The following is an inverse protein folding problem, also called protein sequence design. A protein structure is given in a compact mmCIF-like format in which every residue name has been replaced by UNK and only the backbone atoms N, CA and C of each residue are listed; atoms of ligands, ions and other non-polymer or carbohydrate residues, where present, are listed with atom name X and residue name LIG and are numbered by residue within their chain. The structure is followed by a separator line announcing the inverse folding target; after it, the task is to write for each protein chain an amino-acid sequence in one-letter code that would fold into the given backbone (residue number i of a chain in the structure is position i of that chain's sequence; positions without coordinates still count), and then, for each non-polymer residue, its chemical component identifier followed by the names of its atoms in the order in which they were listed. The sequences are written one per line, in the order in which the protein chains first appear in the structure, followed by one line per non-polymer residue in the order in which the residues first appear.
data_IF_098382133414
#
_entry.id   IF_098382133414
#
_cell.length_a   1.000
_cell.length_b   1.000
_cell.length_c   1.000
_cell.angle_alpha   90.00
_cell.angle_beta   90.00
_cell.angle_gamma   90.00
#
_symmetry.space_group_name_H-M   'P 1'
#
loop_
_entity.id
_entity.type
_entity.pdbx_description
1 polymer ?
#
# COMPACT_ATOMS: atom_id res chain seq x y z
N UNK A 1 -24.79 -30.43 67.67
CA UNK A 1 -25.41 -29.63 66.49
C UNK A 1 -24.44 -28.83 66.55
N UNK A 2 -23.51 -29.01 65.57
CA UNK A 2 -23.13 -27.49 64.67
C UNK A 2 -22.28 -27.13 63.53
N UNK A 3 -23.21 -26.83 62.73
CA UNK A 3 -23.40 -27.08 61.20
C UNK A 3 -22.48 -25.93 60.67
N UNK A 4 -21.18 -25.91 60.16
CA UNK A 4 -20.16 -24.88 59.94
C UNK A 4 -20.69 -24.43 58.71
N UNK A 5 -21.21 -22.98 58.52
CA UNK A 5 -21.79 -21.71 57.96
C UNK A 5 -19.88 -20.97 57.30
N UNK A 6 -19.13 -21.31 56.15
CA UNK A 6 -18.35 -20.61 55.87
C UNK A 6 -17.68 -21.13 54.20
N UNK A 7 -18.57 -20.52 53.20
CA UNK A 7 -18.42 -20.50 51.52
C UNK A 7 -18.95 -19.90 51.37
N UNK A 8 -19.50 -18.97 50.98
CA UNK A 8 -20.40 -18.01 50.64
C UNK A 8 -19.87 -16.42 50.20
N UNK A 9 -19.02 -15.96 50.51
CA UNK A 9 -17.89 -14.87 50.97
C UNK A 9 -17.05 -14.84 49.75
N UNK A 10 -16.41 -15.72 49.97
CA UNK A 10 -15.25 -15.70 48.63
C UNK A 10 -15.48 -16.10 47.36
N UNK A 11 -16.83 -16.80 46.71
CA UNK A 11 -17.13 -16.75 45.76
C UNK A 11 -17.30 -14.93 44.97
N UNK A 12 -17.77 -14.29 45.57
CA UNK A 12 -18.66 -13.19 45.52
C UNK A 12 -17.25 -11.90 44.95
N UNK A 13 -16.62 -12.01 45.63
CA UNK A 13 -15.34 -11.40 45.36
C UNK A 13 -14.52 -11.45 44.25
N UNK A 14 -14.84 -12.53 43.73
CA UNK A 14 -14.18 -13.12 42.51
C UNK A 14 -14.81 -12.60 41.03
N UNK A 15 -16.14 -12.58 41.04
CA UNK A 15 -17.11 -12.63 39.88
C UNK A 15 -16.64 -10.63 39.97
N UNK A 16 -17.02 -10.03 40.90
CA UNK A 16 -16.59 -8.38 41.04
C UNK A 16 -15.45 -8.10 40.31
N UNK A 17 -14.02 -8.84 40.18
CA UNK A 17 -12.73 -8.16 40.10
C UNK A 17 -12.72 -8.87 38.42
N UNK A 18 -13.88 -9.55 38.02
CA UNK A 18 -13.65 -10.13 36.78
C UNK A 18 -14.14 -9.09 35.89
N UNK A 19 -15.80 -8.12 36.24
CA UNK A 19 -16.33 -7.60 35.46
C UNK A 19 -15.69 -6.13 35.17
N UNK A 20 -14.27 -5.94 36.43
CA UNK A 20 -14.02 -4.72 36.27
C UNK A 20 -12.61 -4.11 35.03
N UNK A 21 -12.01 -6.05 34.56
CA UNK A 21 -10.84 -5.90 33.43
C UNK A 21 -11.69 -5.81 32.32
N UNK A 22 -12.87 -5.43 31.92
CA UNK A 22 -13.75 -5.69 30.56
C UNK A 22 -12.98 -3.85 30.19
N UNK A 23 -11.98 -3.64 29.91
CA UNK A 23 -11.39 -2.34 29.43
C UNK A 23 -12.26 -2.48 28.21
N UNK A 24 -13.10 -1.41 27.79
CA UNK A 24 -13.67 -1.49 26.29
C UNK A 24 -12.21 -1.47 25.64
N UNK A 25 -12.62 -2.42 24.61
CA UNK A 25 -11.43 -2.13 23.09
C UNK A 25 -11.85 -0.58 22.88
N UNK A 26 -10.70 0.16 23.25
CA UNK A 26 -10.91 1.78 22.35
C UNK A 26 -10.91 1.15 20.96
N UNK A 27 -11.68 1.40 20.21
CA UNK A 27 -11.60 1.21 19.10
C UNK A 27 -10.93 2.29 18.40
N UNK A 28 -9.67 2.08 17.66
CA UNK A 28 -8.72 3.01 17.50
C UNK A 28 -9.14 3.06 16.64
N UNK A 29 -9.01 4.80 16.23
CA UNK A 29 -9.48 5.34 15.43
C UNK A 29 -8.82 5.32 14.28
N UNK A 30 -8.77 4.51 13.06
CA UNK A 30 -8.08 4.64 11.99
C UNK A 30 -7.85 6.44 11.08
N UNK A 31 -6.63 6.14 11.38
CA UNK A 31 -6.66 7.71 10.25
C UNK A 31 -6.45 7.75 9.40
N UNK A 32 -6.91 8.60 8.35
CA UNK A 32 -6.38 8.77 6.74
C UNK A 32 -5.21 9.67 6.52
N UNK A 33 -4.01 8.91 6.12
CA UNK A 33 -2.71 9.82 6.06
C UNK A 33 -2.88 9.99 4.45
N UNK A 34 -1.90 10.91 4.04
CA UNK A 34 -1.98 10.85 2.54
C UNK A 34 0.00 10.91 2.59
N UNK A 35 0.59 10.57 1.23
CA UNK A 35 1.52 11.26 1.10
C UNK A 35 1.90 11.42 -0.12
N UNK A 36 2.89 12.57 -0.61
CA UNK A 36 3.45 13.49 -1.63
C UNK A 36 4.52 13.11 -1.72
N UNK A 37 5.24 12.35 -2.98
CA UNK A 37 6.25 12.54 -3.56
C UNK A 37 6.23 14.28 -4.32
N UNK A 38 7.67 15.25 -3.75
CA UNK A 38 7.33 16.25 -4.55
C UNK A 38 8.23 16.21 -5.80
N UNK A 39 7.34 16.87 -6.89
CA UNK A 39 8.23 17.39 -7.60
C UNK A 39 9.69 17.56 -7.40
N UNK A 40 10.81 16.91 -8.70
CA UNK A 40 11.51 16.98 -8.89
C UNK A 40 12.51 16.22 -8.07
N UNK A 41 11.93 15.67 -6.56
CA UNK A 41 12.06 15.16 -5.70
C UNK A 41 12.18 13.71 -5.78
N UNK A 42 13.07 12.53 -5.98
CA UNK A 42 13.29 10.88 -5.39
C UNK A 42 13.74 11.20 -4.37
N UNK A 43 13.80 9.93 -3.75
CA UNK A 43 14.80 9.13 -2.50
C UNK A 43 15.90 9.24 -2.84
N UNK A 44 16.88 9.53 -3.39
CA UNK A 44 17.95 9.41 -3.55
C UNK A 44 19.43 8.44 -2.19
N UNK A 45 18.97 9.27 -0.89
CA UNK A 45 19.90 8.69 -0.05
C UNK A 45 18.78 7.68 1.31
N UNK A 46 17.61 7.63 1.16
CA UNK A 46 16.76 7.35 2.00
C UNK A 46 15.96 6.59 1.40
N UNK A 47 14.91 5.37 2.22
CA UNK A 47 13.58 4.93 2.07
C UNK A 47 12.90 5.57 2.86
N UNK A 48 11.33 5.64 2.22
CA UNK A 48 10.46 6.05 3.26
C UNK A 48 9.83 4.61 3.90
N UNK A 49 9.93 4.88 5.30
CA UNK A 49 9.82 4.13 6.27
C UNK A 49 8.94 4.93 7.29
N UNK A 50 7.75 3.88 7.80
CA UNK A 50 7.06 4.59 8.72
C UNK A 50 6.55 4.00 10.17
N UNK A 51 7.63 2.55 10.09
CA UNK A 51 7.32 1.88 11.10
C UNK A 51 8.14 0.48 11.18
N UNK A 52 8.85 -0.22 12.39
CA UNK A 52 9.08 -1.68 12.49
C UNK A 52 7.52 -2.68 12.25
N UNK A 53 7.91 -3.60 11.17
CA UNK A 53 7.18 -4.95 11.09
C UNK A 53 7.37 -5.81 12.12
N UNK A 54 6.27 -6.22 12.59
CA UNK A 54 6.79 -7.46 13.52
C UNK A 54 5.32 -8.46 13.44
N UNK A 55 4.59 -8.18 12.54
CA UNK A 55 3.56 -8.99 12.06
C UNK A 55 3.82 -10.06 10.62
N UNK A 56 3.16 -11.68 10.55
CA UNK A 56 3.12 -11.68 9.22
C UNK A 56 2.54 -11.50 7.79
N UNK A 57 1.05 -10.75 8.25
CA UNK A 57 0.84 -10.25 7.21
C UNK A 57 0.53 -8.88 8.15
N UNK A 58 0.83 -8.15 6.76
CA UNK A 58 0.66 -6.37 6.78
C UNK A 58 -0.59 -6.26 5.87
N UNK A 59 -1.29 -4.95 5.61
CA UNK A 59 -2.11 -4.65 5.02
C UNK A 59 -2.59 -3.36 5.15
N UNK A 60 -3.00 -2.67 3.66
CA UNK A 60 -3.30 -0.96 4.09
C UNK A 60 -4.30 -0.94 2.54
N UNK A 61 -5.25 0.14 3.12
CA UNK A 61 -6.23 0.38 2.16
C UNK A 61 -5.43 1.59 1.56
N UNK A 62 -5.37 1.73 -0.09
CA UNK A 62 -4.51 2.78 -0.66
C UNK A 62 -5.22 3.28 -1.67
N UNK A 63 -5.68 4.87 -1.86
CA UNK A 63 -6.23 5.40 -2.77
C UNK A 63 -5.20 6.18 -3.85
N UNK A 64 -5.10 5.65 -4.97
CA UNK A 64 -4.38 6.79 -5.94
C UNK A 64 -4.60 7.22 -6.62
N UNK A 65 -3.78 9.17 -6.58
CA UNK A 65 -4.91 10.02 -6.93
C UNK A 65 -4.45 10.26 -8.60
N UNK A 66 -5.32 11.00 -9.31
CA UNK A 66 -5.41 11.12 -10.92
C UNK A 66 -3.89 11.34 -11.20
N UNK A 67 -3.01 11.93 -10.58
CA UNK A 67 -2.19 12.60 -10.89
C UNK A 67 -0.92 11.21 -11.26
N UNK A 68 -1.23 10.30 -10.32
CA UNK A 68 -0.49 8.95 -10.72
C UNK A 68 -1.09 7.54 -12.05
N UNK A 69 -1.61 8.30 -12.66
CA UNK A 69 -2.05 7.96 -13.95
C UNK A 69 -1.72 8.52 -15.37
N UNK A 70 -1.40 9.85 -14.65
CA UNK A 70 -1.08 11.45 -15.92
C UNK A 70 -0.30 11.82 -15.68
N UNK A 71 0.55 12.03 -14.91
CA UNK A 71 2.27 11.98 -14.71
C UNK A 71 2.84 12.03 -15.86
N UNK A 72 3.51 13.44 -16.51
CA UNK A 72 3.96 13.77 -18.02
C UNK A 72 6.03 14.15 -17.24
N UNK A 73 6.87 13.26 -18.05
CA UNK A 73 8.12 14.19 -18.31
C UNK A 73 7.81 15.21 -19.15
N UNK A 74 8.99 15.78 -19.13
CA UNK A 74 8.93 17.03 -19.85
C UNK A 74 9.46 16.74 -21.74
N UNK A 75 8.80 16.76 -22.65
CA UNK A 75 9.48 16.41 -23.79
C UNK A 75 11.21 16.70 -23.96
N UNK A 76 11.39 17.68 -23.15
CA UNK A 76 12.97 17.46 -23.62
C UNK A 76 14.14 16.96 -22.60
N UNK A 77 13.26 15.76 -21.60
CA UNK A 77 14.13 14.85 -20.78
C UNK A 77 14.06 14.11 -21.55
N UNK A 78 15.49 13.46 -21.82
CA UNK A 78 16.00 12.66 -22.65
C UNK A 78 15.93 10.87 -21.89
N UNK A 79 15.75 10.89 -20.54
CA UNK A 79 14.82 9.90 -20.06
C UNK A 79 13.45 9.47 -19.90
N UNK A 80 12.90 10.43 -20.37
CA UNK A 80 11.57 10.38 -20.21
C UNK A 80 10.59 9.56 -20.40
N UNK A 81 11.12 8.91 -21.39
CA UNK A 81 10.60 7.20 -21.84
C UNK A 81 11.05 6.41 -20.77
N UNK A 82 12.11 6.03 -20.48
CA UNK A 82 12.88 5.26 -19.76
C UNK A 82 11.89 5.04 -18.23
N UNK A 83 11.70 6.64 -17.68
CA UNK A 83 11.19 6.76 -16.46
C UNK A 83 9.72 6.46 -16.37
N UNK A 84 9.25 6.61 -17.79
CA UNK A 84 7.62 6.87 -17.64
C UNK A 84 7.67 5.20 -17.36
N UNK A 85 8.31 4.24 -18.24
CA UNK A 85 8.07 3.12 -18.67
C UNK A 85 8.60 1.70 -17.64
N UNK A 86 8.88 2.69 -16.32
CA UNK A 86 9.66 2.54 -14.83
C UNK A 86 8.83 2.33 -14.31
N UNK A 87 9.21 1.46 -12.74
CA UNK A 87 8.17 1.17 -11.93
C UNK A 87 8.48 2.07 -10.73
N UNK A 88 7.28 2.04 -9.76
CA UNK A 88 7.67 3.30 -8.58
C UNK A 88 7.09 2.15 -7.36
N UNK A 89 7.50 2.43 -6.13
CA UNK A 89 7.16 1.48 -4.80
C UNK A 89 6.03 2.14 -4.20
N UNK A 90 5.23 1.22 -3.93
CA UNK A 90 3.88 2.06 -3.21
C UNK A 90 4.00 1.71 -1.75
N UNK A 91 3.82 -0.17 -1.72
CA UNK A 91 3.39 -0.38 -0.20
C UNK A 91 4.51 -1.34 -0.13
N UNK A 92 4.27 -2.21 1.16
CA UNK A 92 5.43 -3.21 1.23
C UNK A 92 6.33 -3.49 2.86
N UNK A 93 7.37 -4.29 2.70
CA UNK A 93 8.10 -4.48 3.73
C UNK A 93 9.24 -4.53 3.73
N UNK A 94 10.34 -4.72 3.76
CA UNK A 94 11.48 -5.86 4.12
C UNK A 94 11.46 -7.29 5.06
N UNK A 95 11.64 -8.10 4.47
CA UNK A 95 11.39 -9.53 4.90
C UNK A 95 12.10 -10.31 6.02
N UNK A 96 13.86 -10.19 5.77
CA UNK A 96 14.64 -11.22 6.20
C UNK A 96 15.11 -10.33 7.62
N UNK A 97 14.39 -9.20 8.16
CA UNK A 97 15.03 -8.27 9.56
C UNK A 97 14.91 -6.52 9.53
N UNK A 98 15.16 -5.96 10.30
CA UNK A 98 15.10 -5.03 10.22
C UNK A 98 16.62 -4.14 9.56
N UNK A 99 17.28 -5.23 10.01
CA UNK A 99 18.80 -4.80 9.75
C UNK A 99 19.48 -5.30 8.43
N UNK A 100 18.38 -5.76 8.05
CA UNK A 100 18.50 -5.81 6.49
C UNK A 100 18.40 -4.98 5.58
N UNK A 101 18.99 -4.72 4.31
CA UNK A 101 19.00 -3.67 3.61
C UNK A 101 17.68 -3.63 2.81
N UNK A 102 16.86 -2.43 2.66
CA UNK A 102 15.39 -2.37 1.77
C UNK A 102 16.18 -2.84 0.20
N UNK A 103 17.28 -2.93 -0.21
CA UNK A 103 17.60 -4.09 -1.60
C UNK A 103 18.04 -5.48 -1.68
N UNK A 104 18.19 -5.46 -0.30
CA UNK A 104 18.94 -6.94 -0.13
C UNK A 104 17.21 -7.64 -0.51
N UNK A 105 16.34 -7.48 0.82
CA UNK A 105 15.38 -8.43 0.85
C UNK A 105 13.81 -7.54 1.35
N UNK A 106 13.62 -7.19 0.06
CA UNK A 106 12.40 -6.37 0.34
C UNK A 106 11.18 -6.84 -0.21
N UNK A 107 9.80 -6.63 -0.25
CA UNK A 107 8.55 -7.35 -0.98
C UNK A 107 7.40 -6.00 -0.96
N UNK A 108 7.21 -5.77 -2.26
CA UNK A 108 6.74 -4.66 -2.31
C UNK A 108 5.73 -4.40 -3.54
N UNK A 109 4.38 -3.53 -3.66
CA UNK A 109 3.39 -3.89 -4.37
C UNK A 109 4.40 -2.38 -4.99
N UNK A 110 4.18 -2.68 -6.54
CA UNK A 110 4.97 -1.36 -7.31
C UNK A 110 3.34 -0.73 -8.39
N UNK A 111 4.15 0.23 -8.52
CA UNK A 111 2.86 0.87 -9.39
C UNK A 111 3.38 1.71 -10.70
N UNK A 112 2.93 1.74 -11.80
CA UNK A 112 3.39 2.92 -13.33
C UNK A 112 1.75 3.58 -13.63
N UNK A 113 2.06 4.28 -14.03
CA UNK A 113 1.05 5.06 -15.47
C UNK A 113 0.65 3.54 -16.31
N UNK A 114 -0.57 3.73 -17.46
CA UNK A 114 -0.51 2.83 -18.46
C UNK A 114 0.55 3.75 -19.55
N UNK A 115 1.59 3.07 -20.12
CA UNK A 115 2.18 3.05 -21.19
C UNK A 115 1.54 3.36 -22.40
N UNK A 116 0.23 2.65 -22.97
CA UNK A 116 -0.62 2.72 -24.07
C UNK A 116 -0.81 4.00 -24.07
N UNK A 117 -0.88 5.16 -22.62
CA UNK A 117 -1.60 6.44 -22.70
C UNK A 117 -0.53 7.41 -23.02
N UNK A 118 0.85 6.64 -23.56
CA UNK A 118 2.06 8.07 -23.74
C UNK A 118 1.97 8.12 -24.85
N UNK A 119 2.22 9.51 -25.78
CA UNK A 119 2.72 9.72 -26.70
C UNK A 119 3.90 9.89 -26.60
N UNK A 120 4.99 8.91 -27.87
CA UNK A 120 6.52 9.26 -27.55
C UNK A 120 6.68 9.53 -28.99
N UNK A 121 7.98 10.18 -29.49
CA UNK A 121 8.97 10.09 -30.70
C UNK A 121 9.72 8.85 -30.80
N UNK A 122 10.17 8.67 -32.05
CA UNK A 122 10.80 7.75 -32.27
C UNK A 122 12.12 7.53 -31.84
N UNK A 123 12.46 9.00 -31.34
CA UNK A 123 13.76 9.26 -30.38
C UNK A 123 13.17 8.68 -28.42
N UNK A 124 12.14 8.58 -28.49
CA UNK A 124 11.73 7.86 -26.64
C UNK A 124 11.93 9.65 -25.53
N UNK A 125 11.26 10.17 -26.76
CA UNK A 125 11.10 11.08 -25.65
C UNK A 125 9.30 11.52 -25.47
N UNK A 126 9.26 12.01 -24.53
CA UNK A 126 7.74 11.96 -24.18
C UNK A 126 6.76 13.13 -24.91
N UNK A 127 6.16 12.72 -25.80
CA UNK A 127 5.43 13.97 -26.25
C UNK A 127 3.66 14.15 -25.11
N UNK A 128 3.54 13.31 -24.70
CA UNK A 128 1.84 13.78 -24.42
C UNK A 128 1.34 12.69 -23.83
N UNK A 129 -0.22 12.81 -23.46
CA UNK A 129 -1.29 11.75 -23.65
C UNK A 129 -1.72 11.61 -24.51
N UNK A 130 -1.92 10.39 -24.74
CA UNK A 130 -2.86 9.37 -26.11
C UNK A 130 -4.13 10.64 -25.72
N UNK A 131 -4.56 10.93 -27.01
CA UNK A 131 -5.84 11.35 -26.84
C UNK A 131 -7.15 10.43 -26.49
N UNK A 132 -8.38 10.67 -25.76
CA UNK A 132 -9.13 9.63 -25.02
C UNK A 132 -8.51 8.58 -24.88
N UNK A 133 -7.59 8.61 -24.17
CA UNK A 133 -7.12 6.86 -23.65
C UNK A 133 -7.95 6.76 -22.84
N UNK A 134 -8.35 5.11 -22.55
CA UNK A 134 -9.52 4.53 -22.00
C UNK A 134 -9.14 4.19 -20.63
N UNK A 135 -7.80 4.46 -20.53
CA UNK A 135 -6.94 3.98 -19.11
C UNK A 135 -6.10 5.25 -18.65
N UNK A 136 -6.72 6.77 -18.88
CA UNK A 136 -6.94 7.77 -18.31
C UNK A 136 -6.54 7.86 -17.33
N UNK A 137 -7.62 7.20 -16.38
CA UNK A 137 -7.81 7.29 -15.04
C UNK A 137 -7.20 5.77 -14.04
N UNK A 138 -6.78 4.88 -14.68
CA UNK A 138 -6.24 3.58 -14.22
C UNK A 138 -4.60 3.57 -13.80
N UNK A 139 -4.13 3.00 -13.08
CA UNK A 139 -2.70 2.70 -12.61
C UNK A 139 -2.79 1.05 -12.70
N UNK A 140 -1.57 1.10 -13.63
CA UNK A 140 -1.17 -0.38 -13.75
C UNK A 140 -0.30 -0.77 -12.10
N UNK A 141 -0.84 -1.69 -11.43
CA UNK A 141 0.17 -2.15 -10.22
C UNK A 141 0.39 -3.53 -10.48
N UNK A 142 1.97 -4.08 -9.96
CA UNK A 142 2.30 -5.36 -9.83
C UNK A 142 2.97 -5.42 -8.64
N UNK A 143 3.62 -6.89 -8.19
CA UNK A 143 4.22 -7.24 -7.37
C UNK A 143 5.94 -7.33 -7.39
N UNK A 144 6.68 -6.93 -6.74
CA UNK A 144 8.26 -6.60 -6.96
C UNK A 144 8.72 -7.17 -5.14
N UNK A 145 9.86 -8.05 -5.66
CA UNK A 145 10.46 -8.66 -4.69
C UNK A 145 11.76 -8.71 -4.82
N UNK A 146 12.80 -8.00 -4.45
CA UNK A 146 14.56 -8.33 -3.87
C UNK A 146 14.30 -9.77 -3.22
N UNK A 147 15.37 -10.03 -3.75
CA UNK A 147 15.74 -11.52 -2.92
C UNK A 147 17.34 -11.65 -2.83
N UNK A 148 17.70 -11.34 -1.91
CA UNK A 148 19.44 -11.45 -1.89
C UNK A 148 19.95 -10.80 -2.34
N UNK A 149 19.87 -9.26 -2.47
CA UNK A 149 20.10 -8.46 -3.54
C UNK A 149 20.04 -8.20 -5.20
N UNK A 150 19.36 -9.40 -5.40
CA UNK A 150 18.53 -9.68 -6.98
C UNK A 150 17.71 -8.53 -7.63
N UNK A 151 17.74 -7.95 -8.23
CA UNK A 151 16.91 -7.28 -8.52
C UNK A 151 15.69 -7.69 -9.54
N UNK A 152 14.40 -7.54 -9.87
CA UNK A 152 13.48 -8.69 -10.11
C UNK A 152 13.42 -8.01 -11.75
N UNK A 153 13.96 -7.12 -12.36
CA UNK A 153 13.87 -6.96 -13.80
C UNK A 153 15.34 -7.69 -14.53
N UNK A 154 16.25 -8.33 -13.61
CA UNK A 154 17.75 -8.48 -14.26
C UNK A 154 17.28 -10.02 -14.24
N UNK A 155 16.37 -11.13 -14.05
CA UNK A 155 15.92 -12.11 -14.11
C UNK A 155 14.64 -12.54 -14.57
N UNK A 156 14.57 -12.83 -16.00
CA UNK A 156 13.45 -13.19 -16.37
C UNK A 156 12.98 -14.76 -15.64
N UNK A 157 11.31 -14.47 -15.35
CA UNK A 157 10.78 -15.80 -14.34
C UNK A 157 10.97 -15.90 -13.28
N UNK A 158 12.21 -15.29 -12.49
CA UNK A 158 12.45 -15.21 -11.39
C UNK A 158 11.85 -14.36 -10.19
N UNK A 159 11.41 -13.31 -10.58
CA UNK A 159 11.24 -12.64 -9.38
C UNK A 159 10.18 -11.03 -10.36
N UNK A 160 9.13 -11.32 -10.09
CA UNK A 160 8.07 -10.65 -11.26
C UNK A 160 7.67 -9.34 -11.86
N UNK A 161 7.62 -8.92 -13.10
CA UNK A 161 7.36 -7.75 -13.33
C UNK A 161 5.91 -7.59 -14.46
N UNK A 162 5.14 -8.48 -13.97
CA UNK A 162 4.07 -8.01 -15.13
C UNK A 162 3.27 -7.08 -14.24
N UNK A 163 2.55 -6.02 -14.82
CA UNK A 163 1.62 -4.93 -14.83
C UNK A 163 0.42 -5.57 -15.34
N UNK A 164 0.05 -6.86 -15.05
CA UNK A 164 -1.48 -6.95 -15.69
C UNK A 164 -2.51 -6.50 -14.88
N UNK A 165 -2.22 -5.58 -13.54
CA UNK A 165 -3.87 -5.60 -12.91
C UNK A 165 -3.89 -3.86 -13.55
N UNK A 166 -4.92 -3.77 -13.35
CA UNK A 166 -5.51 -2.05 -13.92
C UNK A 166 -6.70 -1.86 -12.37
N UNK A 167 -5.43 -0.68 -12.13
CA UNK A 167 -6.81 -0.01 -10.60
C UNK A 167 -7.52 1.44 -10.69
N UNK A 168 -8.54 1.85 -10.47
CA UNK A 168 -9.22 3.03 -10.68
C UNK A 168 -8.35 3.77 -9.57
N UNK A 169 -8.62 5.62 -10.30
CA UNK A 169 -7.68 6.35 -8.96
C UNK A 169 -9.19 7.15 -8.70
N UNK A 170 -8.91 7.38 -7.46
CA UNK A 170 -9.82 8.18 -6.56
C UNK A 170 -10.78 6.47 -6.06
N UNK A 171 -9.95 5.64 -6.44
CA UNK A 171 -11.14 4.56 -5.50
C UNK A 171 -10.02 3.85 -4.14
N UNK A 172 -10.45 3.12 -3.21
CA UNK A 172 -9.86 2.78 -2.42
C UNK A 172 -9.75 0.69 -2.77
N UNK A 173 -8.28 0.48 -2.67
CA UNK A 173 -8.00 -0.92 -2.59
C UNK A 173 -7.39 -1.21 -1.58
N UNK A 174 -7.49 -2.62 -0.89
CA UNK A 174 -6.41 -3.27 -0.07
C UNK A 174 -5.59 -4.30 -0.20
N UNK A 175 -4.18 -3.72 -0.14
CA UNK A 175 -3.08 -4.34 -0.59
C UNK A 175 -2.79 -5.22 0.80
N UNK A 176 -2.25 -5.92 0.62
CA UNK A 176 -1.77 -7.31 1.40
C UNK A 176 -0.77 -8.07 1.02
N UNK A 177 0.00 -8.20 2.00
CA UNK A 177 1.32 -9.01 1.61
C UNK A 177 1.38 -10.03 3.10
N UNK A 178 1.46 -11.29 2.85
CA UNK A 178 1.37 -12.34 3.60
C UNK A 178 3.05 -13.03 3.33
N UNK A 179 4.06 -12.22 4.55
CA UNK A 179 5.05 -13.22 4.73
C UNK A 179 5.41 -14.95 4.92
N UNK A 180 5.89 -15.45 4.46
CA UNK A 180 6.46 -16.58 4.61
C UNK A 180 8.07 -16.71 4.65
N UNK A 181 8.53 -18.12 5.51
CA UNK A 181 9.85 -18.28 4.91
C UNK A 181 10.75 -18.28 4.06
N UNK A 182 10.18 -18.53 2.75
CA UNK A 182 10.36 -18.95 1.45
C UNK A 182 9.50 -18.24 0.61
N UNK A 183 8.15 -17.72 0.94
CA UNK A 183 7.68 -16.69 0.00
C UNK A 183 6.98 -15.50 0.36
N UNK A 184 6.45 -14.97 -0.49
CA UNK A 184 5.20 -14.30 -0.22
C UNK A 184 4.30 -14.42 -1.20
N UNK A 185 2.89 -14.46 -0.59
CA UNK A 185 1.92 -13.83 -0.94
C UNK A 185 1.33 -12.34 -1.05
N UNK A 186 1.18 -12.06 -2.53
CA UNK A 186 0.42 -10.69 -2.21
C UNK A 186 -1.01 -10.67 -3.42
N UNK A 187 -1.78 -10.25 -2.36
CA UNK A 187 -3.27 -9.97 -2.34
C UNK A 187 -3.96 -8.55 -2.26
N UNK A 188 -4.44 -8.48 -3.35
CA UNK A 188 -5.65 -6.85 -3.96
C UNK A 188 -6.87 -7.30 -3.63
N UNK A 189 -7.36 -6.68 -2.62
CA UNK A 189 -8.86 -6.28 -2.82
C UNK A 189 -9.37 -5.30 -3.38
N UNK A 190 -10.62 -5.45 -3.75
CA UNK A 190 -11.38 -4.22 -4.11
C UNK A 190 -12.03 -3.87 -2.69
N UNK A 191 -12.63 -2.93 -2.51
CA UNK A 191 -13.28 -2.32 -1.03
C UNK A 191 -15.16 -2.11 -1.03
N UNK A 192 -15.35 -2.21 0.36
CA UNK A 192 -17.03 -2.02 0.47
C UNK A 192 -16.71 -0.77 1.32
N UNK A 193 -17.09 0.46 0.90
CA UNK A 193 -17.50 1.38 1.13
C UNK A 193 -19.14 1.78 1.70
N UNK A 194 -19.04 1.30 3.11
CA UNK A 194 -20.23 1.33 3.91
C UNK A 194 -21.08 2.45 3.40
N UNK A 195 -22.07 2.64 2.74
CA UNK A 195 -22.85 4.14 2.67
C UNK A 195 -23.56 3.83 3.59
N UNK A 196 -23.70 4.53 4.57
CA UNK A 196 -25.22 4.60 5.70
C UNK A 196 -26.05 4.91 5.15
N UNK A 197 -27.01 4.02 4.01
CA UNK A 197 -28.41 4.22 3.72
C UNK A 197 -28.72 5.28 3.24
N UNK A 198 -27.96 6.31 2.72
CA UNK A 198 -28.30 7.75 2.40
C UNK A 198 -27.82 8.62 2.00
N UNK A 199 -28.00 8.20 0.55
CA UNK A 199 -26.97 9.55 -0.51
C UNK A 199 -25.62 9.41 -0.58
N UNK A 200 -25.07 9.01 -2.09
CA UNK A 200 -24.18 9.07 -3.09
C UNK A 200 -23.91 10.23 -2.58
N UNK A 201 -24.80 11.89 -2.58
CA UNK A 201 -24.09 12.98 -1.83
C UNK A 201 -23.31 13.28 -1.00
N UNK A 202 -23.39 12.41 -0.18
CA UNK A 202 -22.60 12.53 1.41
C UNK A 202 -21.26 11.95 0.85
N UNK A 203 -20.49 10.90 0.52
CA UNK A 203 -19.40 10.10 -0.12
C UNK A 203 -18.76 11.21 -0.70
N UNK A 204 -19.65 12.09 -1.94
CA UNK A 204 -19.16 13.07 -2.74
C UNK A 204 -18.63 14.38 -1.83
N UNK A 205 -19.51 14.62 -1.07
CA UNK A 205 -19.75 15.94 -0.16
C UNK A 205 -18.08 15.14 0.62
N UNK A 206 -18.45 14.25 1.46
CA UNK A 206 -16.76 13.68 2.39
C UNK A 206 -15.33 13.62 1.64
N UNK A 207 -15.14 13.03 0.50
CA UNK A 207 -14.27 13.40 -0.64
C UNK A 207 -13.95 14.72 -1.16
N UNK A 208 -15.12 15.41 -1.06
CA UNK A 208 -14.68 16.94 -1.60
C UNK A 208 -14.26 17.85 -0.44
N UNK A 209 -15.09 17.17 1.00
CA UNK A 209 -13.97 18.18 2.25
C UNK A 209 -13.03 17.68 2.59
N UNK A 210 -12.72 16.15 2.04
CA UNK A 210 -11.03 15.26 1.86
C UNK A 210 -10.15 17.05 1.09
N UNK A 211 -10.79 16.99 -0.49
CA UNK A 211 -10.42 17.58 -1.54
C UNK A 211 -9.73 19.49 -0.64
N UNK A 212 -10.38 19.50 0.38
CA UNK A 212 -10.28 20.77 0.97
C UNK A 212 -9.39 21.02 1.98
N UNK A 213 -8.94 19.69 2.96
CA UNK A 213 -8.08 19.57 4.03
C UNK A 213 -9.05 19.76 5.30
N UNK A 214 -10.16 19.61 5.55
CA UNK A 214 -11.17 19.98 6.22
C UNK A 214 -12.03 18.82 6.97
N UNK A 215 -11.75 17.33 6.45
CA UNK A 215 -12.29 16.57 6.81
C UNK A 215 -11.61 15.51 7.37
N UNK A 216 -11.97 15.22 8.76
CA UNK A 216 -10.95 13.67 8.98
C UNK A 216 -12.71 12.55 8.40
N UNK A 217 -11.85 11.63 7.58
CA UNK A 217 -12.95 10.65 7.41
C UNK A 217 -12.35 9.76 8.25
N UNK A 218 -13.39 9.13 9.13
CA UNK A 218 -13.10 7.95 9.89
C UNK A 218 -13.30 6.39 8.89
N UNK A 219 -12.16 5.86 8.98
CA UNK A 219 -11.51 5.09 8.10
C UNK A 219 -13.01 3.78 8.46
N UNK A 220 -12.92 3.80 9.39
CA UNK A 220 -13.95 2.96 9.97
C UNK A 220 -15.18 1.74 8.93
N UNK A 221 -15.43 3.19 8.04
CA UNK A 221 -16.23 2.94 6.56
C UNK A 221 -15.68 2.56 5.31
N UNK A 222 -14.67 2.11 5.14
CA UNK A 222 -13.85 1.17 4.01
C UNK A 222 -13.34 -0.20 4.63
N UNK A 223 -13.70 -0.89 4.06
CA UNK A 223 -13.58 -2.39 4.40
C UNK A 223 -13.11 -2.93 3.39
N UNK A 224 -12.83 -4.52 3.89
CA UNK A 224 -12.37 -5.36 2.67
C UNK A 224 -13.50 -5.74 1.76
N UNK A 225 -12.97 -5.97 0.60
CA UNK A 225 -14.35 -6.25 -0.70
C UNK A 225 -13.73 -7.78 -1.27
N UNK A 226 -13.97 -7.77 -2.59
CA UNK A 226 -13.50 -9.28 -3.30
C UNK A 226 -12.04 -9.04 -3.52
N UNK A 227 -11.25 -10.52 -3.60
CA UNK A 227 -10.29 -10.80 -4.08
C UNK A 227 -10.23 -10.41 -5.60
N UNK A 228 -9.13 -9.30 -6.09
CA UNK A 228 -9.15 -8.56 -7.19
C UNK A 228 -7.84 -10.24 -7.68
N UNK A 229 -7.31 -10.02 -6.86
CA UNK A 229 -5.65 -10.58 -7.81
C UNK A 229 -4.83 -11.38 -6.92
N UNK A 230 -4.54 -12.39 -6.63
CA UNK A 230 -3.16 -13.21 -5.74
C UNK A 230 -2.23 -13.47 -6.86
N UNK A 231 -1.09 -12.97 -6.39
CA UNK A 231 0.12 -13.47 -6.69
C UNK A 231 1.37 -13.90 -5.87
N UNK A 232 2.09 -14.93 -6.46
CA UNK A 232 3.01 -15.61 -5.10
C UNK A 232 4.38 -15.55 -5.36
N UNK A 233 5.29 -14.98 -4.54
CA UNK A 233 6.77 -14.64 -5.59
C UNK A 233 7.96 -15.82 -4.25
N UNK A 234 8.04 -16.98 -4.96
CA UNK A 234 8.75 -17.89 -4.30
C UNK A 234 10.17 -17.15 -4.05
N UNK A 235 11.03 -17.24 -3.00
CA UNK A 235 12.40 -16.72 -2.76
C UNK A 235 13.41 -18.11 -2.11
N UNK A 236 14.21 -17.82 -2.90
CA UNK A 236 15.28 -18.33 -2.88
C UNK A 236 15.91 -18.74 -1.24
N UNK A 237 16.10 -17.10 -0.52
CA UNK A 237 16.78 -17.41 0.35
C UNK A 237 15.21 -17.13 1.15
N UNK A 238 15.23 -18.17 2.65
CA UNK A 238 15.06 -18.58 3.81
C UNK A 238 15.35 -17.75 4.62
N UNK A 239 14.28 -16.97 5.32
CA UNK A 239 14.63 -15.97 6.41
C UNK A 239 13.89 -16.44 7.75
N UNK A 240 14.45 -16.93 8.74
CA UNK A 240 14.19 -17.07 9.84
C UNK A 240 13.35 -15.67 10.96
N UNK A 241 13.38 -14.83 10.10
CA UNK A 241 12.70 -13.71 10.88
C UNK A 241 11.97 -12.69 9.66
N UNK A 242 11.31 -13.99 8.76
CA UNK A 242 10.00 -12.92 7.71
C UNK A 242 8.78 -12.47 8.64
N UNK A 243 8.61 -12.40 10.21
CA UNK A 243 7.93 -11.37 10.64
C UNK A 243 8.12 -10.44 11.02
N UNK A 244 9.53 -10.20 10.92
CA UNK A 244 9.75 -8.55 11.53
C UNK A 244 10.85 -8.09 10.28
N UNK A 245 10.73 -6.71 10.34
CA UNK A 245 11.19 -5.51 9.23
C UNK A 245 11.03 -4.42 9.04
N UNK A 246 10.92 -3.40 7.90
CA UNK A 246 10.87 -2.08 8.00
C UNK A 246 9.75 -2.08 7.18
N UNK A 247 8.39 -1.21 7.64
CA UNK A 247 7.46 -0.91 7.15
C UNK A 247 8.14 -0.08 5.32
N UNK A 248 7.45 0.15 4.30
CA UNK A 248 7.94 0.71 3.34
C UNK A 248 6.76 1.13 2.38
N UNK A 249 6.75 2.59 1.88
CA UNK A 249 5.75 3.33 1.62
C UNK A 249 6.19 3.88 0.53
N UNK A 250 5.22 5.16 -0.19
CA UNK A 250 5.07 5.78 -1.62
C UNK A 250 6.82 6.06 -1.85
N UNK A 251 7.17 5.98 -3.22
CA UNK A 251 8.58 6.18 -3.56
C UNK A 251 8.39 6.26 -4.97
N UNK A 252 8.22 7.27 -5.63
CA UNK A 252 9.09 8.00 -6.88
C UNK A 252 10.40 7.89 -7.47
N UNK A 253 10.43 7.18 -8.32
CA UNK A 253 12.22 6.80 -9.08
C UNK A 253 12.42 5.28 -8.20
N UNK A 254 13.69 5.61 -8.51
CA UNK A 254 15.27 4.64 -8.42
C UNK A 254 15.88 5.33 -9.40
N UNK A 255 15.90 5.83 -10.68
CA UNK A 255 16.86 6.43 -11.60
C UNK A 255 16.57 7.97 -11.34
N UNK A 256 15.13 8.09 -11.65
CA UNK A 256 14.48 9.70 -12.22
C UNK A 256 13.80 10.28 -11.10
N UNK A 257 14.10 11.35 -11.09
CA UNK A 257 13.25 12.50 -9.91
C UNK A 257 11.38 12.37 -10.55
N UNK A 258 10.65 12.79 -9.82
CA UNK A 258 9.05 12.86 -9.52
C UNK A 258 8.82 13.85 -10.72
N UNK A 259 8.31 14.12 -11.70
CA UNK A 259 7.70 14.66 -12.55
C UNK A 259 6.86 15.77 -12.46
N UNK A 260 6.02 15.36 -11.29
CA UNK A 260 4.97 16.09 -11.05
C UNK A 260 4.89 15.74 -9.00
N UNK A 261 3.86 16.72 -8.35
CA UNK A 261 3.60 16.28 -6.99
C UNK A 261 2.88 14.76 -7.04
N UNK A 262 3.25 13.86 -6.81
CA UNK A 262 2.78 12.67 -6.38
C UNK A 262 2.42 12.18 -5.13
N UNK A 263 0.85 11.84 -5.50
CA UNK A 263 0.04 11.78 -3.95
C UNK A 263 -0.98 10.58 -3.87
N UNK A 264 -1.01 9.73 -2.88
CA UNK A 264 -1.88 9.15 -2.57
C UNK A 264 -2.10 8.88 -1.07
N UNK A 265 -2.93 8.02 -0.53
CA UNK A 265 -3.10 8.33 0.87
C UNK A 265 -3.82 7.25 1.20
N UNK A 266 -3.45 6.82 2.47
CA UNK A 266 -3.47 5.22 3.11
C UNK A 266 -3.74 5.38 4.52
N UNK A 267 -4.80 3.90 4.65
CA UNK A 267 -5.16 3.86 5.65
C UNK A 267 -4.25 2.38 6.76
N UNK A 268 -3.47 2.69 7.46
CA UNK A 268 -3.02 1.54 7.72
C UNK A 268 -3.60 0.84 8.86
N UNK A 269 -3.38 -1.11 8.98
CA UNK A 269 -3.90 -1.71 9.59
C UNK A 269 -3.09 -2.54 10.64
#
# INVERSE_FOLDING_TARGET
MSVKTAGLACVLCVVVALLLFSSPSALALQTIQCKTVKKDNFYQNGIPFYGFKSKQTISAFIMMKPIMANYLFAPDNSQGVYCTQSWNKLYGATRCGYLDTVHEDSDRFVWRRPITCVKTDAQGHVLGNVDHCPLANKVQVAAYAYDNGQEPFQHQGTLLKEFTTLVDTDVWYEYELIFEQDKTTYNLYSTNVSNSSGSSSKLKKLLNSFKRGKASVSASNVTRGQLLESKQIIHGKQCSNYTKGMYLDLYFGGRCPAPADIHCCYIYN
#
